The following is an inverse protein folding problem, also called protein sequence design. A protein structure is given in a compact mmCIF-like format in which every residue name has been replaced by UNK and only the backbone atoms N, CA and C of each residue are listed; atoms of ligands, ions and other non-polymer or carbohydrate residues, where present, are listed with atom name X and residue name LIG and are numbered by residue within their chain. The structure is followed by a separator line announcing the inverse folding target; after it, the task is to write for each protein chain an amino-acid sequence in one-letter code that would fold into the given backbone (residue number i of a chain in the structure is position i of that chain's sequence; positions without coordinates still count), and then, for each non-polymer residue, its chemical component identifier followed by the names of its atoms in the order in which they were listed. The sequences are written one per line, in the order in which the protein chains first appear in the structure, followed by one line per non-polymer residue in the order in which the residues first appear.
data_IF_910102607784
#
_entry.id   IF_910102607784
#
_cell.length_a   1.000
_cell.length_b   1.000
_cell.length_c   1.000
_cell.angle_alpha   90.00
_cell.angle_beta   90.00
_cell.angle_gamma   90.00
#
_symmetry.space_group_name_H-M   'P 1'
#
loop_
_entity.id
_entity.type
_entity.pdbx_description
1 polymer ?
#
# COMPACT_ATOMS: atom_id res chain seq x y z
N UNK A 1 0.58 0.00 18.14
CA UNK A 1 0.76 -1.26 18.57
C UNK A 1 2.08 -1.87 18.40
N UNK A 2 2.22 -2.15 16.66
CA UNK A 2 3.44 -2.39 15.80
C UNK A 2 4.91 -2.04 16.49
N UNK A 3 4.17 -0.61 16.23
CA UNK A 3 5.24 0.47 16.86
C UNK A 3 6.12 0.29 17.94
N UNK A 4 5.12 0.05 19.19
CA UNK A 4 5.22 -0.10 20.27
C UNK A 4 6.15 -1.50 20.92
N UNK A 5 6.08 -2.44 20.29
CA UNK A 5 6.38 -4.10 20.12
C UNK A 5 7.93 -3.77 19.82
N UNK A 6 8.07 -3.02 18.83
CA UNK A 6 9.07 -2.81 17.58
C UNK A 6 10.16 -1.85 18.87
N UNK A 7 10.04 -1.42 19.38
CA UNK A 7 9.91 0.03 20.12
C UNK A 7 10.78 -0.90 21.47
N UNK A 8 9.98 -1.46 22.09
CA UNK A 8 10.12 -2.20 23.32
C UNK A 8 11.38 -3.94 22.82
N UNK A 9 11.01 -4.35 21.57
CA UNK A 9 12.40 -5.23 21.16
C UNK A 9 13.67 -4.42 21.38
N UNK A 10 13.68 -3.41 20.23
CA UNK A 10 14.72 -2.45 20.59
C UNK A 10 15.48 -1.60 21.69
N UNK A 11 14.60 -1.88 22.65
CA UNK A 11 14.79 -1.21 23.88
C UNK A 11 15.61 -2.72 25.23
N UNK A 12 14.78 -4.07 24.73
CA UNK A 12 15.42 -4.77 25.32
C UNK A 12 16.45 -5.16 24.64
N UNK A 13 17.44 -4.96 23.34
CA UNK A 13 18.49 -5.39 22.68
C UNK A 13 19.26 -4.30 22.88
N UNK A 14 20.23 -4.51 24.20
CA UNK A 14 20.88 -2.80 24.13
C UNK A 14 21.96 -2.53 23.27
N UNK A 15 21.85 -2.81 22.59
CA UNK A 15 23.09 -3.31 20.99
C UNK A 15 22.82 -4.54 20.02
N UNK A 16 21.97 -4.82 19.22
CA UNK A 16 21.81 -5.88 18.74
C UNK A 16 22.69 -5.95 17.97
N UNK A 17 22.77 -7.48 17.91
CA UNK A 17 23.49 -7.83 16.52
C UNK A 17 22.67 -7.56 14.98
N UNK A 18 22.76 -7.58 13.80
CA UNK A 18 22.20 -7.49 12.38
C UNK A 18 21.30 -8.37 12.93
N UNK A 19 21.72 -9.85 13.18
CA UNK A 19 21.18 -11.02 13.13
C UNK A 19 19.28 -11.06 14.18
N UNK A 20 19.99 -10.33 15.72
CA UNK A 20 19.16 -10.29 16.64
C UNK A 20 17.83 -9.20 16.20
N UNK A 21 18.36 -7.81 15.53
CA UNK A 21 17.26 -6.76 15.09
C UNK A 21 16.42 -7.62 14.17
N UNK A 22 16.67 -8.22 13.24
CA UNK A 22 16.09 -9.00 12.23
C UNK A 22 15.08 -10.05 13.32
N UNK A 23 15.46 -10.39 14.09
CA UNK A 23 14.16 -11.34 15.29
C UNK A 23 13.58 -11.03 15.79
N UNK A 24 14.29 -9.47 16.40
CA UNK A 24 13.43 -8.69 17.20
C UNK A 24 12.21 -8.50 16.64
N UNK A 25 12.57 -7.83 14.92
CA UNK A 25 11.61 -7.21 14.32
C UNK A 25 10.53 -8.23 13.71
N UNK A 26 10.62 -9.38 13.55
CA UNK A 26 9.68 -10.44 13.23
C UNK A 26 8.78 -10.75 14.42
N UNK A 27 9.42 -11.11 15.90
CA UNK A 27 8.68 -11.16 16.82
C UNK A 27 7.73 -9.98 17.25
N UNK A 28 8.50 -8.71 16.90
CA UNK A 28 7.39 -7.74 17.26
C UNK A 28 6.05 -7.97 16.16
N UNK A 29 6.46 -8.29 14.76
CA UNK A 29 5.22 -7.89 13.68
C UNK A 29 3.91 -9.57 14.74
N UNK A 30 4.97 -10.62 14.72
CA UNK A 30 3.78 -11.66 15.19
C UNK A 30 3.15 -10.96 16.66
N UNK A 31 3.93 -10.79 17.89
CA UNK A 31 3.09 -10.41 18.71
C UNK A 31 1.89 -9.07 18.46
N UNK A 32 2.48 -8.01 17.38
CA UNK A 32 1.27 -6.99 16.74
C UNK A 32 0.32 -7.60 16.44
N UNK A 33 0.34 -8.72 15.61
CA UNK A 33 -0.49 -9.65 15.02
C UNK A 33 -1.98 -10.00 15.78
N UNK A 34 -0.85 -11.02 16.75
CA UNK A 34 -1.88 -11.09 17.96
C UNK A 34 -2.24 -10.45 19.41
N UNK A 35 -1.73 -9.76 19.33
CA UNK A 35 -2.78 -8.45 19.86
C UNK A 35 -3.88 -7.77 19.39
N UNK A 36 -3.70 -7.37 17.94
CA UNK A 36 -5.11 -7.23 17.48
C UNK A 36 -6.09 -8.18 16.94
N UNK A 37 -5.48 -9.49 17.09
CA UNK A 37 -6.53 -10.67 17.44
C UNK A 37 -7.25 -10.92 19.10
N UNK A 38 -6.51 -10.37 19.75
CA UNK A 38 -6.73 -10.79 21.11
C UNK A 38 -7.94 -9.71 21.39
N UNK A 39 -7.82 -8.30 20.91
CA UNK A 39 -8.50 -7.33 21.11
C UNK A 39 -9.97 -7.57 20.05
N UNK A 40 -9.98 -8.22 19.17
CA UNK A 40 -11.75 -8.42 18.18
C UNK A 40 -12.19 -9.73 19.17
N UNK A 41 -11.24 -10.72 20.35
CA UNK A 41 -12.10 -11.42 20.63
C UNK A 41 -13.09 -11.42 21.52
N UNK A 42 -13.22 -9.86 22.70
CA UNK A 42 -14.14 -9.98 23.30
C UNK A 42 -15.52 -9.07 22.65
N UNK A 43 -15.22 -8.80 21.33
CA UNK A 43 -16.59 -8.56 20.42
C UNK A 43 -16.94 -9.71 20.28
N UNK A 44 -16.16 -10.80 19.44
CA UNK A 44 -16.63 -11.80 19.01
C UNK A 44 -17.27 -12.96 19.74
N UNK A 45 -16.99 -12.60 21.29
CA UNK A 45 -17.51 -13.38 22.48
C UNK A 45 -18.62 -12.86 22.91
N UNK A 46 -19.18 -11.30 22.48
CA UNK A 46 -20.28 -11.08 22.81
C UNK A 46 -21.68 -11.12 22.30
N UNK A 47 -21.28 -11.95 20.74
CA UNK A 47 -21.87 -12.54 19.93
C UNK A 47 -22.08 -13.82 19.53
N UNK A 48 -21.16 -14.32 20.04
CA UNK A 48 -20.98 -16.11 20.20
C UNK A 48 -22.29 -16.47 19.59
N UNK A 49 -23.72 -16.52 20.26
CA UNK A 49 -25.00 -17.09 19.85
C UNK A 49 -25.31 -16.73 18.71
N UNK A 50 -24.83 -15.49 17.60
CA UNK A 50 -25.16 -15.31 16.55
C UNK A 50 -24.25 -16.32 15.44
N UNK A 51 -23.16 -16.80 15.90
CA UNK A 51 -22.20 -17.53 15.13
C UNK A 51 -22.40 -18.84 15.05
N UNK A 52 -23.41 -19.07 14.47
CA UNK A 52 -23.29 -20.89 14.35
C UNK A 52 -22.67 -21.09 13.12
N UNK A 53 -21.83 -22.44 13.42
CA UNK A 53 -20.26 -22.96 12.19
C UNK A 53 -21.91 -23.56 11.34
N UNK A 54 -21.39 -23.19 10.19
CA UNK A 54 -22.62 -23.80 9.15
C UNK A 54 -21.24 -25.08 8.28
N UNK A 55 -21.95 -26.47 8.09
CA UNK A 55 -21.18 -27.23 7.38
C UNK A 55 -21.59 -26.71 5.81
N UNK A 56 -22.56 -25.78 5.72
CA UNK A 56 -23.21 -25.75 4.12
C UNK A 56 -21.88 -24.72 3.53
N UNK A 57 -21.30 -24.87 3.30
CA UNK A 57 -20.47 -23.81 2.88
C UNK A 57 -21.00 -23.36 1.01
N UNK A 58 -21.16 -23.88 1.00
CA UNK A 58 -21.63 -24.02 -0.86
C UNK A 58 -22.89 -23.21 -1.12
N UNK A 59 -23.60 -22.30 -0.76
CA UNK A 59 -24.53 -21.41 -0.46
C UNK A 59 -24.76 -20.50 -1.89
N UNK A 60 -26.01 -20.03 -2.39
CA UNK A 60 -25.78 -18.83 -3.39
C UNK A 60 -25.52 -17.40 -3.22
N UNK A 61 -25.42 -17.19 -1.58
CA UNK A 61 -25.05 -15.98 -1.32
C UNK A 61 -23.05 -16.53 -1.53
N UNK A 62 -22.65 -17.54 -0.86
CA UNK A 62 -21.42 -17.81 -0.96
C UNK A 62 -21.20 -17.61 -2.07
N UNK A 63 -22.09 -18.23 -2.93
CA UNK A 63 -21.43 -18.47 -4.86
C UNK A 63 -20.93 -16.81 -5.60
N UNK A 64 -21.81 -15.78 -5.11
CA UNK A 64 -21.72 -14.29 -5.25
C UNK A 64 -21.20 -13.86 -5.17
N UNK A 65 -20.73 -14.28 -3.93
CA UNK A 65 -19.68 -13.80 -3.02
C UNK A 65 -18.50 -13.97 -3.66
N UNK A 66 -18.16 -15.31 -4.12
CA UNK A 66 -17.04 -15.05 -5.05
C UNK A 66 -17.09 -15.08 -6.12
N UNK A 67 -18.14 -15.26 -6.84
CA UNK A 67 -17.93 -14.16 -8.37
C UNK A 67 -17.94 -13.08 -8.33
N UNK A 68 -18.07 -11.99 -7.20
CA UNK A 68 -17.72 -10.64 -6.97
C UNK A 68 -15.94 -10.55 -6.25
N UNK A 69 -15.85 -11.78 -5.95
CA UNK A 69 -14.38 -11.64 -5.46
C UNK A 69 -12.72 -11.68 -6.45
N UNK A 70 -13.75 -12.91 -7.31
CA UNK A 70 -12.30 -13.31 -8.26
C UNK A 70 -11.81 -12.17 -9.01
N UNK A 71 -12.29 -10.87 -9.36
CA UNK A 71 -11.87 -10.22 -10.02
C UNK A 71 -11.01 -9.68 -9.17
N UNK A 72 -11.14 -9.18 -7.71
CA UNK A 72 -10.39 -8.20 -6.99
C UNK A 72 -9.03 -9.45 -6.99
N UNK A 73 -8.80 -10.46 -6.63
CA UNK A 73 -8.34 -11.93 -6.78
C UNK A 73 -7.35 -11.94 -7.63
N UNK A 74 -7.47 -11.83 -8.63
CA UNK A 74 -7.23 -11.45 -10.14
C UNK A 74 -5.81 -10.26 -9.64
N UNK A 75 -6.57 -8.91 -9.27
CA UNK A 75 -5.43 -7.57 -9.39
C UNK A 75 -4.65 -8.46 -8.22
N UNK A 76 -4.75 -8.68 -7.10
CA UNK A 76 -3.98 -8.50 -6.37
C UNK A 76 -2.94 -9.95 -6.80
N UNK A 77 -3.20 -10.64 -7.69
CA UNK A 77 -2.39 -11.46 -8.21
C UNK A 77 -1.58 -10.75 -9.09
N UNK A 78 -2.22 -10.18 -9.94
CA UNK A 78 -1.09 -9.46 -10.87
C UNK A 78 -0.27 -8.04 -9.89
N UNK A 79 -0.88 -7.57 -8.93
CA UNK A 79 -0.09 -6.78 -8.07
C UNK A 79 1.07 -7.10 -7.37
N UNK A 80 1.11 -8.42 -6.67
CA UNK A 80 2.13 -9.37 -6.60
C UNK A 80 2.76 -9.94 -7.59
N UNK A 81 2.51 -10.52 -8.62
CA UNK A 81 3.16 -11.39 -9.81
C UNK A 81 4.15 -9.77 -9.85
N UNK A 82 3.72 -8.04 -9.86
CA UNK A 82 5.07 -7.48 -10.48
C UNK A 82 5.76 -7.57 -9.38
N UNK A 83 5.36 -7.36 -8.10
CA UNK A 83 6.64 -7.04 -7.37
C UNK A 83 7.79 -8.56 -7.25
N UNK A 84 6.90 -9.43 -7.77
CA UNK A 84 8.02 -10.56 -7.84
C UNK A 84 8.39 -10.47 -9.27
N UNK A 85 8.30 -10.05 -10.38
CA UNK A 85 8.79 -9.46 -11.36
C UNK A 85 10.19 -8.16 -11.08
N UNK A 86 9.76 -7.72 -10.20
CA UNK A 86 10.24 -6.36 -9.79
C UNK A 86 12.10 -6.65 -9.38
N UNK A 87 11.72 -7.76 -7.93
CA UNK A 87 12.57 -8.15 -7.28
C UNK A 87 13.79 -9.36 -8.01
N UNK A 88 12.61 -9.85 -8.87
CA UNK A 88 13.94 -10.41 -10.07
C UNK A 88 14.90 -10.21 -10.66
N UNK A 89 14.38 -9.33 -11.33
CA UNK A 89 14.70 -8.51 -12.71
C UNK A 89 16.15 -7.10 -11.66
N UNK A 90 15.75 -6.66 -10.64
CA UNK A 90 16.88 -5.96 -9.47
C UNK A 90 18.00 -6.53 -8.62
N UNK A 91 17.27 -8.04 -8.65
CA UNK A 91 18.72 -8.89 -7.58
C UNK A 91 19.69 -9.29 -8.43
N UNK A 92 19.52 -9.01 -10.28
CA UNK A 92 20.28 -9.50 -11.54
C UNK A 92 21.00 -8.20 -11.47
N UNK A 93 20.89 -6.93 -10.93
CA UNK A 93 21.43 -6.10 -11.44
C UNK A 93 22.66 -5.50 -10.81
N UNK A 94 22.68 -6.45 -9.69
CA UNK A 94 23.40 -5.59 -8.42
C UNK A 94 23.34 -5.35 -7.31
N UNK A 95 24.59 -5.67 -6.34
CA UNK A 95 24.00 -5.43 -4.93
C UNK A 95 23.15 -3.76 -4.92
N UNK A 96 22.12 -3.19 -4.03
CA UNK A 96 21.32 -2.27 -3.57
C UNK A 96 20.22 -2.06 -4.94
N UNK A 97 20.76 -2.18 -5.65
CA UNK A 97 18.95 -2.03 -6.89
C UNK A 97 17.76 -2.62 -6.44
N UNK A 98 17.40 -3.19 -5.55
CA UNK A 98 16.46 -3.68 -5.03
C UNK A 98 15.91 -3.13 -4.40
N UNK A 99 16.57 -2.48 -3.12
CA UNK A 99 16.71 -1.26 -1.94
C UNK A 99 16.30 0.10 -2.73
N UNK A 100 16.62 0.74 -3.56
CA UNK A 100 16.86 1.58 -4.43
C UNK A 100 15.63 1.86 -5.42
N UNK A 101 15.20 0.53 -5.79
CA UNK A 101 13.58 1.01 -6.33
C UNK A 101 12.57 0.74 -5.10
N UNK A 102 12.29 0.46 -4.26
CA UNK A 102 11.80 0.29 -2.90
C UNK A 102 11.80 1.78 -2.77
N UNK A 103 12.92 2.47 -2.40
CA UNK A 103 12.79 3.86 -2.18
C UNK A 103 12.45 5.07 -3.01
N UNK A 104 12.24 4.61 -4.37
CA UNK A 104 11.64 5.31 -5.42
C UNK A 104 10.38 5.01 -5.55
N UNK A 105 9.76 4.01 -5.21
CA UNK A 105 8.66 3.71 -5.03
C UNK A 105 7.84 4.32 -3.65
N UNK A 106 8.26 4.21 -2.90
CA UNK A 106 8.19 4.69 -1.76
C UNK A 106 7.88 5.92 -1.33
N UNK A 107 8.82 6.79 -2.39
CA UNK A 107 8.49 8.69 -2.35
C UNK A 107 7.42 8.83 -3.21
N UNK A 108 7.13 7.98 -4.23
CA UNK A 108 5.56 8.07 -5.08
C UNK A 108 4.36 7.19 -4.44
N UNK A 109 4.48 6.52 -3.44
CA UNK A 109 3.06 5.81 -2.98
C UNK A 109 2.88 6.97 -1.62
N UNK A 110 3.89 8.07 -0.85
CA UNK A 110 3.45 8.66 -0.17
C UNK A 110 2.74 9.84 -0.36
N UNK A 111 2.60 10.47 -1.96
CA UNK A 111 1.79 11.73 -2.01
C UNK A 111 0.37 11.18 -2.66
N UNK A 112 0.65 9.42 -3.26
CA UNK A 112 -0.23 8.87 -3.82
C UNK A 112 -1.29 8.45 -2.23
N UNK A 113 -1.00 7.86 -1.53
CA UNK A 113 -1.39 7.14 -0.46
C UNK A 113 -2.57 8.58 0.37
N UNK A 114 -2.13 9.25 0.25
CA UNK A 114 -2.84 10.29 1.34
C UNK A 114 -4.12 11.42 0.46
N UNK A 115 -3.69 11.13 -0.62
CA UNK A 115 -4.38 11.87 -1.74
C UNK A 115 -5.75 11.08 -1.97
N UNK A 116 -5.07 10.11 -2.86
CA UNK A 116 -5.91 9.01 -2.65
C UNK A 116 -7.07 8.46 -1.91
N UNK A 117 -6.33 7.91 -0.51
CA UNK A 117 -7.16 8.01 0.25
C UNK A 117 -8.30 8.89 1.36
N UNK A 118 -7.82 10.37 1.17
CA UNK A 118 -8.17 11.20 1.03
C UNK A 118 -9.77 11.19 0.49
N UNK A 119 -9.42 11.13 -0.68
CA UNK A 119 -10.69 11.54 -1.61
C UNK A 119 -11.21 10.20 -2.05
N UNK A 120 -11.20 9.04 -1.52
CA UNK A 120 -11.84 7.67 -1.42
C UNK A 120 -13.04 8.13 -0.54
N UNK A 121 -12.54 8.83 0.55
CA UNK A 121 -13.49 8.78 1.57
C UNK A 121 -14.53 9.62 1.64
N UNK A 122 -13.81 10.53 0.50
CA UNK A 122 -15.12 12.05 -0.04
C UNK A 122 -16.33 11.79 -0.51
N UNK A 123 -15.44 10.34 -1.44
CA UNK A 123 -16.35 10.19 -3.40
C UNK A 123 -17.23 9.51 -3.12
N UNK A 124 -16.68 7.98 -2.22
CA UNK A 124 -17.55 6.53 -1.85
C UNK A 124 -18.50 6.52 -1.37
N UNK A 125 -19.01 7.69 -0.54
CA UNK A 125 -20.24 7.45 0.45
C UNK A 125 -21.58 8.20 -1.24
N UNK A 126 -20.71 9.11 -1.80
CA UNK A 126 -21.45 9.72 -2.64
C UNK A 126 -21.98 8.98 -3.93
N UNK A 127 -20.71 8.62 -4.61
CA UNK A 127 -20.91 7.23 -5.64
C UNK A 127 -21.87 5.72 -5.00
N UNK A 128 -21.80 5.35 -3.95
CA UNK A 128 -22.74 4.91 -3.59
C UNK A 128 -24.31 5.16 -3.68
N UNK A 129 -24.57 6.70 -3.31
CA UNK A 129 -25.76 7.06 -2.96
C UNK A 129 -26.33 7.11 -4.38
N UNK A 130 -25.84 7.47 -5.46
CA UNK A 130 -25.83 7.59 -6.68
C UNK A 130 -25.97 6.37 -7.75
N UNK A 131 -25.59 5.22 -7.03
CA UNK A 131 -25.67 3.99 -7.83
C UNK A 131 -26.76 3.24 -6.70
N UNK A 132 -26.83 3.44 -5.75
CA UNK A 132 -28.43 3.23 -5.23
C UNK A 132 -29.95 3.63 -5.95
N UNK A 133 -29.33 5.37 -6.30
CA UNK A 133 -30.77 5.80 -7.02
C UNK A 133 -30.60 5.35 -8.69
N UNK A 134 -29.46 4.43 -9.13
CA UNK A 134 -29.23 4.02 -10.77
C UNK A 134 -29.25 4.82 -11.13
N UNK A 135 -28.49 6.24 -10.90
CA UNK A 135 -28.37 7.32 -11.91
C UNK A 135 -27.44 7.95 -12.38
N UNK A 136 -26.98 6.34 -13.69
CA UNK A 136 -26.04 6.05 -14.20
C UNK A 136 -25.14 7.86 -14.81
N UNK A 137 -25.97 9.06 -15.25
CA UNK A 137 -25.69 9.69 -16.34
C UNK A 137 -24.93 10.84 -15.07
N UNK A 138 -25.41 10.70 -13.93
CA UNK A 138 -24.81 11.49 -12.77
C UNK A 138 -23.66 11.10 -11.97
N UNK A 139 -23.78 9.61 -11.93
CA UNK A 139 -22.49 8.94 -11.63
C UNK A 139 -21.05 9.21 -12.68
N UNK A 140 -21.41 8.63 -13.97
CA UNK A 140 -20.74 9.27 -14.81
C UNK A 140 -19.96 10.13 -14.96
N UNK A 141 -20.42 11.13 -14.55
CA UNK A 141 -20.38 12.83 -14.86
C UNK A 141 -19.44 12.87 -13.44
N UNK A 142 -20.05 12.47 -12.72
CA UNK A 142 -18.95 11.96 -10.87
C UNK A 142 -17.73 11.61 -10.92
N UNK A 143 -17.38 10.66 -11.83
CA UNK A 143 -16.43 10.13 -11.62
C UNK A 143 -15.30 10.68 -13.35
N UNK A 144 -15.69 11.32 -13.84
CA UNK A 144 -15.12 12.09 -14.95
C UNK A 144 -14.44 13.47 -14.06
N UNK A 145 -15.28 14.12 -13.19
CA UNK A 145 -14.62 15.07 -12.52
C UNK A 145 -13.68 14.52 -11.51
N UNK A 146 -13.91 13.40 -10.48
CA UNK A 146 -13.15 12.88 -9.77
C UNK A 146 -11.62 12.68 -10.66
N UNK A 147 -11.73 12.04 -11.99
CA UNK A 147 -10.51 12.05 -12.83
C UNK A 147 -10.10 12.78 -13.17
N UNK A 148 -10.52 13.78 -13.79
CA UNK A 148 -9.61 15.28 -13.51
C UNK A 148 -9.44 16.49 -12.61
N UNK A 149 -9.83 15.73 -11.50
CA UNK A 149 -9.31 16.32 -10.42
C UNK A 149 -8.09 15.81 -9.76
N UNK A 150 -7.92 14.50 -10.02
CA UNK A 150 -6.89 13.76 -9.63
C UNK A 150 -5.68 14.30 -11.02
N UNK A 151 -5.52 13.87 -11.98
CA UNK A 151 -5.01 14.59 -13.00
C UNK A 151 -3.86 15.70 -12.95
N UNK A 152 -5.46 16.47 -12.40
CA UNK A 152 -4.92 18.07 -12.40
C UNK A 152 -4.28 18.00 -11.09
N UNK A 153 -4.34 17.47 -9.81
CA UNK A 153 -3.30 17.34 -9.03
C UNK A 153 -2.10 16.31 -8.62
N UNK A 154 -2.21 15.13 -9.74
CA UNK A 154 -0.76 14.62 -9.81
C UNK A 154 0.33 14.75 -10.56
N UNK A 155 -0.22 15.47 -11.69
CA UNK A 155 0.10 16.22 -12.96
C UNK A 155 1.53 17.13 -12.33
N UNK A 156 1.13 18.11 -11.76
CA UNK A 156 2.39 19.16 -11.09
C UNK A 156 2.99 18.21 -10.33
N UNK A 157 2.85 17.11 -9.21
CA UNK A 157 3.38 16.74 -8.52
C UNK A 157 4.14 15.44 -9.33
N UNK A 158 4.03 15.14 -10.17
CA UNK A 158 5.28 14.29 -11.55
C UNK A 158 6.26 15.16 -11.95
N UNK A 159 5.39 16.31 -12.60
CA UNK A 159 6.92 17.24 -12.81
C UNK A 159 7.67 17.27 -11.30
N UNK A 160 6.91 18.12 -10.39
CA UNK A 160 8.03 18.17 -9.27
C UNK A 160 8.78 16.83 -9.39
N UNK A 161 8.61 15.88 -9.04
CA UNK A 161 10.01 15.04 -8.79
C UNK A 161 10.32 14.41 -9.89
N UNK A 162 10.18 14.71 -11.11
CA UNK A 162 10.79 14.76 -12.15
C UNK A 162 12.07 15.53 -12.42
N UNK A 163 11.70 17.03 -11.90
CA UNK A 163 12.57 17.86 -11.99
C UNK A 163 13.49 18.28 -10.44
N UNK A 164 13.04 17.85 -9.41
CA UNK A 164 13.58 18.04 -8.08
C UNK A 164 14.08 16.54 -7.58
N UNK A 165 13.69 15.34 -8.26
CA UNK A 165 13.83 13.97 -7.90
C UNK A 165 15.25 13.89 -6.75
N UNK A 166 16.40 14.34 -7.74
CA UNK A 166 17.34 13.65 -6.99
C UNK A 166 17.62 14.73 -5.32
N UNK A 167 17.25 15.86 -5.19
CA UNK A 167 17.25 16.63 -3.66
C UNK A 167 15.70 16.30 -2.95
N UNK A 168 14.86 16.13 -3.31
CA UNK A 168 13.89 15.07 -2.48
C UNK A 168 14.37 13.92 -1.64
N UNK A 169 15.06 12.57 -2.95
CA UNK A 169 15.80 11.54 -2.50
C UNK A 169 16.64 11.84 -1.53
N UNK A 170 17.64 13.12 -1.53
CA UNK A 170 18.81 13.36 -0.74
C UNK A 170 18.21 13.44 0.59
N UNK A 171 16.99 14.87 0.69
CA UNK A 171 16.26 15.40 2.24
C UNK A 171 15.91 14.31 2.58
N UNK A 172 15.19 13.23 2.24
CA UNK A 172 14.15 12.12 2.89
C UNK A 172 15.02 10.93 3.25
N UNK A 173 16.23 10.65 2.60
CA UNK A 173 16.73 9.12 2.83
C UNK A 173 18.51 9.02 3.28
N UNK A 174 18.92 10.46 2.44
CA UNK A 174 20.63 10.49 2.53
C UNK A 174 20.99 10.23 3.86
N UNK A 175 21.85 9.41 4.22
CA UNK A 175 22.49 9.18 5.95
C UNK A 175 22.76 7.90 5.86
N UNK A 176 23.45 7.35 7.14
CA UNK A 176 23.98 6.01 7.52
C UNK A 176 24.58 4.97 6.05
N UNK A 177 23.84 4.36 6.02
CA UNK A 177 24.12 3.13 4.71
C UNK A 177 23.69 3.75 3.31
N UNK A 178 22.60 4.83 3.36
CA UNK A 178 22.11 5.75 1.77
C UNK A 178 23.60 6.73 1.54
N UNK A 179 23.93 6.03 0.80
CA UNK A 179 25.30 6.83 0.20
C UNK A 179 25.15 7.87 -1.09
N UNK A 180 25.58 8.05 -1.71
CA UNK A 180 25.82 8.99 -3.24
C UNK A 180 25.40 7.90 -4.28
N UNK A 181 25.97 7.19 -4.22
CA UNK A 181 25.39 5.74 -4.95
C UNK A 181 24.03 5.18 -4.89
N UNK A 182 23.84 4.97 -3.88
CA UNK A 182 22.00 4.71 -3.42
C UNK A 182 21.14 5.81 -4.07
N UNK A 183 21.39 7.10 -3.54
CA UNK A 183 21.00 8.13 -4.43
C UNK A 183 20.89 8.13 -5.84
N UNK A 184 22.05 8.05 -6.64
CA UNK A 184 21.90 7.89 -8.34
C UNK A 184 21.05 6.34 -8.59
N UNK A 185 21.13 5.14 -7.83
CA UNK A 185 20.33 4.27 -8.29
C UNK A 185 18.82 4.51 -7.97
N UNK A 186 18.68 5.04 -7.30
CA UNK A 186 17.04 5.83 -6.77
C UNK A 186 16.33 6.37 -7.74
N UNK A 187 17.40 7.72 -8.18
CA UNK A 187 17.04 8.78 -8.95
C UNK A 187 16.97 7.91 -10.69
N UNK A 188 17.58 7.20 -10.90
CA UNK A 188 17.10 6.67 -12.26
C UNK A 188 16.01 5.95 -12.41
N UNK A 189 15.19 5.21 -11.02
CA UNK A 189 14.60 4.32 -11.10
C UNK A 189 13.35 5.38 -11.08
N UNK A 190 13.65 6.20 -10.28
CA UNK A 190 12.61 7.22 -10.25
C UNK A 190 11.37 8.13 -11.05
N UNK A 191 11.77 7.87 -12.03
CA UNK A 191 10.77 9.19 -13.36
C UNK A 191 9.81 7.76 -13.72
N UNK A 192 10.20 6.71 -14.04
CA UNK A 192 9.58 5.68 -14.35
C UNK A 192 8.48 4.84 -13.16
N UNK A 193 8.79 5.33 -11.81
CA UNK A 193 7.50 5.15 -11.20
C UNK A 193 7.07 6.32 -11.03
N UNK A 194 7.09 7.76 -10.75
CA UNK A 194 6.70 9.07 -10.95
C UNK A 194 5.65 8.97 -12.47
N UNK A 195 6.06 8.71 -13.68
CA UNK A 195 5.31 8.43 -14.77
C UNK A 195 3.93 7.56 -14.44
N UNK A 196 4.07 6.67 -13.71
CA UNK A 196 3.13 5.59 -13.48
C UNK A 196 1.97 6.65 -12.38
N UNK A 197 2.45 6.77 -11.85
CA UNK A 197 1.89 7.64 -10.60
C UNK A 197 0.34 8.56 -11.18
N UNK A 198 0.17 9.41 -12.41
CA UNK A 198 -0.97 9.44 -13.11
C UNK A 198 -1.61 8.31 -13.90
N UNK A 199 -1.17 7.19 -13.79
CA UNK A 199 -2.39 6.42 -14.16
C UNK A 199 -2.65 5.28 -12.73
N UNK A 200 -2.06 5.32 -12.16
CA UNK A 200 -2.49 4.81 -10.40
C UNK A 200 -3.37 5.74 -10.14
N UNK A 201 -3.51 6.79 -10.44
CA UNK A 201 -4.96 7.46 -9.46
C UNK A 201 -5.75 7.78 -10.56
N UNK A 202 -5.81 6.78 -11.54
CA UNK A 202 -7.02 6.72 -12.07
C UNK A 202 -7.50 5.12 -12.46
N UNK A 203 -6.79 4.42 -11.74
CA UNK A 203 -6.69 3.05 -10.65
C UNK A 203 -7.95 3.30 -10.09
N UNK A 204 -7.58 3.86 -8.96
CA UNK A 204 -8.07 3.29 -7.48
C UNK A 204 -9.99 4.24 -7.73
#
# INVERSE_FOLDING_TARGET
LLVAAIAAAVVVYHRPTEHQATQALAWGVVVGCLARLLIMVPKLWVHRHRIRPTRRLWTPDTQKALTLALPLFLGIAFAYGRNLLEAYYALGEGEGMFSALKYARKLVDMPWQVLSLGLSYVIYPFLSELGAKADRARMANALVRVIRVMVFVFAPITVFFIVAGEPVIRVAFFGGKFDDQSVAMTQMALPYYVLGLVFFAIED
#
